data_IF_537210677803
#
_entry.id   IF_537210677803
#
_cell.length_a   1.000
_cell.length_b   1.000
_cell.length_c   1.000
_cell.angle_alpha   90.00
_cell.angle_beta   90.00
_cell.angle_gamma   90.00
#
_symmetry.space_group_name_H-M   'P 1'
#
loop_
_entity.id
_entity.type
_entity.pdbx_description
1 polymer ?
#
# COMPACT_ATOMS: atom_id res chain seq x y z
N UNK A 1 71.02 4.28 -34.73
CA UNK A 1 70.12 4.28 -33.60
C UNK A 1 69.06 5.39 -33.85
N UNK A 2 67.80 4.07 -33.48
CA UNK A 2 66.80 4.35 -33.43
C UNK A 2 65.76 3.70 -32.37
N UNK A 3 64.99 4.53 -31.85
CA UNK A 3 64.48 4.57 -30.18
C UNK A 3 63.22 4.42 -30.46
N UNK A 4 62.34 3.24 -30.74
CA UNK A 4 61.02 2.88 -30.68
C UNK A 4 60.74 3.16 -29.31
N UNK A 5 59.39 4.31 -28.75
CA UNK A 5 58.75 3.94 -27.49
C UNK A 5 57.93 3.26 -27.71
N UNK A 6 57.74 2.45 -27.03
CA UNK A 6 56.23 1.23 -27.06
C UNK A 6 55.31 2.16 -25.93
N UNK A 7 54.49 2.99 -26.41
CA UNK A 7 53.09 3.28 -25.59
C UNK A 7 52.07 1.72 -25.33
N UNK A 8 52.00 1.41 -24.12
CA UNK A 8 51.21 0.49 -23.39
C UNK A 8 50.20 1.87 -23.36
N UNK A 9 48.66 0.83 -24.19
CA UNK A 9 47.38 1.75 -24.21
C UNK A 9 47.13 0.44 -23.19
N UNK A 10 46.46 0.89 -21.57
CA UNK A 10 45.85 0.35 -21.08
C UNK A 10 44.67 0.48 -21.39
N UNK A 11 43.38 -0.33 -21.63
CA UNK A 11 42.42 -0.38 -21.95
C UNK A 11 41.59 -0.61 -20.52
N UNK A 12 41.14 0.29 -19.86
CA UNK A 12 40.32 0.15 -18.89
C UNK A 12 38.67 -0.21 -19.16
N UNK A 13 38.82 -1.38 -19.38
CA UNK A 13 37.45 -1.76 -19.78
C UNK A 13 36.57 -1.19 -17.85
N UNK A 14 35.85 -0.01 -18.50
CA UNK A 14 34.56 0.01 -17.44
C UNK A 14 33.60 -1.06 -17.62
N UNK A 15 33.57 -2.48 -16.45
CA UNK A 15 32.11 -3.06 -16.32
C UNK A 15 31.12 -2.28 -15.91
N UNK A 16 30.66 -1.50 -16.82
CA UNK A 16 29.09 -1.09 -16.29
C UNK A 16 28.12 -2.26 -15.91
N UNK A 17 28.39 -2.31 -14.51
CA UNK A 17 26.79 -3.35 -13.80
C UNK A 17 25.57 -2.50 -14.17
N UNK A 18 25.66 -3.64 -15.24
CA UNK A 18 23.99 -3.99 -15.83
C UNK A 18 23.17 -3.70 -14.87
N UNK A 19 22.17 -3.04 -14.12
CA UNK A 19 20.83 -3.26 -13.61
C UNK A 19 20.26 -4.23 -14.03
N UNK A 20 20.48 -5.75 -13.67
CA UNK A 20 19.51 -6.77 -14.37
C UNK A 20 18.07 -6.19 -14.47
N UNK A 21 17.46 -6.58 -15.89
CA UNK A 21 16.35 -6.08 -16.05
C UNK A 21 15.25 -6.95 -15.11
N UNK A 22 14.67 -6.06 -14.12
CA UNK A 22 13.38 -6.93 -13.62
C UNK A 22 12.92 -7.63 -14.32
N UNK A 23 12.04 -8.67 -14.26
CA UNK A 23 11.68 -9.73 -14.46
C UNK A 23 9.84 -8.40 -14.89
N UNK A 24 9.91 -8.74 -16.29
CA UNK A 24 8.98 -8.06 -17.05
C UNK A 24 7.83 -8.08 -16.37
N UNK A 25 7.43 -7.12 -15.51
CA UNK A 25 5.77 -7.30 -14.30
C UNK A 25 5.08 -7.25 -16.28
N UNK A 26 4.08 -7.34 -15.90
CA UNK A 26 2.97 -7.90 -17.36
C UNK A 26 2.06 -6.78 -16.66
N UNK A 27 2.02 -5.86 -17.47
CA UNK A 27 0.59 -4.75 -17.28
C UNK A 27 -0.35 -5.31 -17.75
N UNK A 28 -1.88 -5.28 -16.70
CA UNK A 28 -2.74 -6.07 -16.65
C UNK A 28 -3.62 -5.62 -15.59
N UNK A 29 -5.22 -6.48 -15.93
CA UNK A 29 -6.11 -6.29 -14.73
C UNK A 29 -5.72 -7.64 -13.77
N UNK A 30 -5.31 -7.75 -12.73
CA UNK A 30 -5.59 -8.87 -11.39
C UNK A 30 -6.12 -8.82 -10.52
N UNK A 31 -7.60 -9.95 -10.53
CA UNK A 31 -8.21 -10.69 -9.43
C UNK A 31 -7.86 -11.25 -8.59
N UNK A 32 -7.99 -10.82 -7.32
CA UNK A 32 -7.76 -11.78 -5.95
C UNK A 32 -9.14 -11.63 -5.04
N UNK A 33 -9.07 -13.08 -4.64
CA UNK A 33 -9.87 -13.31 -3.32
C UNK A 33 -9.45 -13.78 -2.39
N UNK A 34 -9.51 -12.89 -1.07
CA UNK A 34 -9.13 -13.42 0.05
C UNK A 34 -9.92 -13.68 1.49
N UNK A 35 -9.43 -13.94 2.12
CA UNK A 35 -10.26 -14.12 3.41
C UNK A 35 -10.65 -13.07 4.07
N UNK A 36 -11.73 -12.34 4.56
CA UNK A 36 -11.80 -10.90 5.45
C UNK A 36 -12.20 -11.87 6.63
N UNK A 37 -12.81 -10.81 7.33
CA UNK A 37 -13.74 -11.36 8.69
C UNK A 37 -14.79 -12.45 8.49
N UNK A 38 -16.04 -11.90 7.66
CA UNK A 38 -16.98 -12.44 7.66
C UNK A 38 -17.28 -13.45 6.50
N UNK A 39 -16.59 -13.22 5.54
CA UNK A 39 -16.33 -13.97 4.26
C UNK A 39 -15.33 -13.79 3.53
N UNK A 40 -15.69 -13.98 2.31
CA UNK A 40 -14.51 -13.36 0.79
C UNK A 40 -14.67 -12.01 0.57
N UNK A 41 -13.29 -10.99 0.33
CA UNK A 41 -13.04 -10.13 -0.22
C UNK A 41 -12.20 -10.16 -1.73
N UNK A 42 -13.19 -9.89 -2.88
CA UNK A 42 -12.50 -9.91 -3.81
C UNK A 42 -11.55 -8.69 -4.32
N UNK A 43 -10.41 -8.45 -4.76
CA UNK A 43 -9.63 -7.33 -4.97
C UNK A 43 -9.19 -7.50 -6.61
N UNK A 44 -9.76 -6.20 -7.08
CA UNK A 44 -9.22 -6.27 -8.54
C UNK A 44 -8.30 -4.90 -8.20
N UNK A 45 -6.73 -5.45 -9.18
CA UNK A 45 -6.08 -4.42 -9.23
C UNK A 45 -5.36 -4.20 -10.80
N UNK A 46 -5.06 -3.15 -10.65
CA UNK A 46 -4.80 -2.74 -12.27
C UNK A 46 -3.44 -2.33 -12.50
N UNK A 47 -2.05 -2.79 -13.11
CA UNK A 47 -0.96 -2.69 -12.78
C UNK A 47 0.22 -2.30 -14.17
N UNK A 48 0.08 -1.12 -13.81
CA UNK A 48 0.91 -0.43 -15.69
C UNK A 48 2.25 0.08 -14.80
N UNK A 49 3.09 -0.18 -15.85
CA UNK A 49 4.17 0.08 -16.18
C UNK A 49 5.22 -0.03 -14.49
N UNK A 50 5.03 -1.77 -14.45
CA UNK A 50 5.21 -2.04 -12.80
C UNK A 50 4.83 -1.29 -11.79
N UNK A 51 3.35 -0.36 -11.92
CA UNK A 51 3.16 0.43 -10.86
C UNK A 51 1.92 -0.13 -10.35
N UNK A 52 1.38 0.28 -9.02
CA UNK A 52 -0.07 -0.07 -9.04
C UNK A 52 -1.06 1.29 -9.52
N UNK A 53 -1.07 0.89 -10.80
CA UNK A 53 -2.24 2.12 -10.77
C UNK A 53 -3.67 2.30 -10.70
N UNK A 54 -4.35 1.09 -10.32
CA UNK A 54 -5.62 1.51 -9.87
C UNK A 54 -6.31 -0.24 -8.84
N UNK A 55 -6.88 0.27 -7.46
CA UNK A 55 -7.18 -0.78 -6.92
C UNK A 55 -8.31 -0.84 -6.53
N UNK A 56 -9.44 -1.78 -6.36
CA UNK A 56 -10.76 -2.00 -6.40
C UNK A 56 -11.27 -2.85 -5.83
N UNK A 57 -12.28 -2.83 -4.83
CA UNK A 57 -12.67 -3.89 -4.18
C UNK A 57 -13.97 -4.24 -4.89
N UNK A 58 -14.22 -5.25 -5.34
CA UNK A 58 -15.69 -5.72 -6.16
C UNK A 58 -16.39 -6.69 -5.23
N UNK A 59 -16.30 -7.16 -4.92
CA UNK A 59 -17.02 -8.34 -4.16
C UNK A 59 -16.67 -8.50 -2.58
N UNK A 60 -17.80 -8.11 -1.72
CA UNK A 60 -17.06 -8.56 0.15
C UNK A 60 -18.19 -8.63 0.41
N UNK A 61 -17.93 -9.81 1.81
CA UNK A 61 -19.12 -10.49 2.71
C UNK A 61 -19.18 -9.56 4.01
N UNK A 62 -18.68 -8.37 4.33
CA UNK A 62 -18.23 -7.64 5.38
C UNK A 62 -19.39 -6.65 6.12
N UNK A 63 -19.25 -6.13 7.32
CA UNK A 63 -20.45 -5.89 8.39
C UNK A 63 -20.36 -4.26 8.02
N UNK A 64 -21.52 -3.53 7.53
CA UNK A 64 -22.15 -2.62 7.37
C UNK A 64 -22.18 -1.74 8.23
N UNK A 65 -22.04 -0.52 8.72
CA UNK A 65 -21.26 0.50 7.81
C UNK A 65 -19.59 0.28 8.79
N UNK A 66 -18.93 -0.53 9.30
CA UNK A 66 -17.65 -0.81 9.76
C UNK A 66 -16.44 -1.51 8.81
N UNK A 67 -17.11 -1.84 7.80
CA UNK A 67 -15.62 -2.38 6.60
C UNK A 67 -16.28 -1.52 5.23
N UNK A 68 -17.24 -0.35 5.11
CA UNK A 68 -16.83 1.19 4.13
C UNK A 68 -16.03 1.56 4.03
N UNK A 69 -15.22 1.95 5.41
CA UNK A 69 -13.95 3.08 5.40
C UNK A 69 -12.76 2.10 4.95
N UNK A 70 -12.27 1.01 5.17
CA UNK A 70 -11.51 0.35 4.88
C UNK A 70 -11.36 0.17 3.52
N UNK A 71 -12.73 -0.35 2.97
CA UNK A 71 -12.99 -0.49 1.13
C UNK A 71 -12.51 0.31 0.37
N UNK A 72 -12.82 1.82 1.02
CA UNK A 72 -12.14 3.45 0.44
C UNK A 72 -10.78 3.39 0.63
N UNK A 73 -10.58 3.84 1.28
CA UNK A 73 -9.68 4.27 2.11
C UNK A 73 -8.00 3.43 1.83
N UNK A 74 -7.83 1.86 2.26
CA UNK A 74 -6.94 1.06 2.15
C UNK A 74 -6.55 1.30 0.44
N UNK A 75 -7.53 0.79 -0.44
CA UNK A 75 -7.09 0.80 -1.67
C UNK A 75 -6.33 2.27 -2.29
N UNK A 76 -6.90 3.21 -2.10
CA UNK A 76 -6.75 4.74 -2.18
C UNK A 76 -5.37 5.11 -1.63
N UNK A 77 -4.71 4.26 -0.20
CA UNK A 77 -3.30 4.64 0.06
C UNK A 77 -2.46 3.64 -0.34
N UNK A 78 -2.73 2.58 -0.73
CA UNK A 78 -2.27 1.65 -1.67
C UNK A 78 -1.81 2.10 -3.07
N UNK A 79 -2.53 2.84 -3.74
CA UNK A 79 -2.18 3.30 -4.85
C UNK A 79 -1.30 4.94 -4.93
N UNK A 80 -1.80 5.19 -3.71
CA UNK A 80 -1.13 6.88 -3.21
C UNK A 80 0.58 6.44 -3.43
N UNK A 81 1.09 5.67 -2.32
CA UNK A 81 1.59 5.47 -1.56
C UNK A 81 2.81 4.40 -2.36
N UNK A 82 2.24 3.57 -3.68
CA UNK A 82 2.80 2.32 -4.36
C UNK A 82 3.34 1.75 -3.01
N UNK A 83 2.75 1.61 -2.00
CA UNK A 83 3.07 0.67 -1.18
C UNK A 83 1.59 0.24 -0.38
N UNK A 84 1.94 -1.32 0.30
CA UNK A 84 1.12 -2.44 1.12
C UNK A 84 1.74 -2.20 2.55
N UNK A 85 2.45 -1.40 3.11
CA UNK A 85 2.64 -1.04 4.34
C UNK A 85 1.91 0.23 4.80
N UNK A 86 0.51 0.32 4.32
CA UNK A 86 -0.69 1.83 5.11
C UNK A 86 -1.03 1.08 6.01
N UNK A 87 -1.50 1.67 6.65
CA UNK A 87 -2.27 1.83 7.56
C UNK A 87 -4.04 1.06 7.78
N UNK A 88 -3.76 -0.22 8.42
CA UNK A 88 -5.19 -0.37 8.60
C UNK A 88 -6.22 0.66 9.53
N UNK A 89 -7.29 0.34 9.01
CA UNK A 89 -8.66 0.97 10.12
C UNK A 89 -8.65 0.55 11.04
N UNK A 90 -8.74 1.39 12.34
CA UNK A 90 -9.20 0.85 13.23
C UNK A 90 -11.01 0.22 13.38
N UNK A 91 -10.53 -0.51 14.37
CA UNK A 91 -11.96 -1.58 14.44
C UNK A 91 -12.72 -2.48 12.64
N UNK A 92 -11.94 -2.06 11.88
CA UNK A 92 -11.35 -3.32 10.50
C UNK A 92 -10.08 -4.13 10.01
N UNK A 93 -9.80 -4.67 11.15
CA UNK A 93 -8.20 -4.94 10.70
C UNK A 93 -8.44 -5.53 9.91
N UNK A 94 -8.94 -6.94 9.96
CA UNK A 94 -9.26 -8.29 9.06
C UNK A 94 -9.83 -7.65 7.55
N UNK A 95 -10.71 -7.00 7.47
CA UNK A 95 -10.66 -6.09 6.19
C UNK A 95 -9.56 -5.92 5.26
N UNK A 96 -9.22 -4.36 6.26
CA UNK A 96 -8.14 -3.95 5.86
C UNK A 96 -7.29 -4.72 5.43
N UNK A 97 -6.58 -5.71 6.07
CA UNK A 97 -5.64 -7.01 5.56
C UNK A 97 -5.86 -7.54 4.12
N UNK A 98 -7.18 -7.91 4.61
CA UNK A 98 -7.91 -8.93 3.37
C UNK A 98 -7.60 -7.93 2.11
N UNK A 99 -7.58 -6.51 1.51
CA UNK A 99 -7.96 -6.15 0.89
C UNK A 99 -5.98 -6.06 0.38
N UNK A 100 -5.42 -6.11 1.56
CA UNK A 100 -3.89 -5.63 1.39
C UNK A 100 -3.18 -6.93 0.95
N UNK A 101 -3.62 -7.83 1.18
CA UNK A 101 -3.28 -9.61 0.79
C UNK A 101 -3.70 -9.53 -0.58
N UNK A 102 -5.08 -9.52 -1.21
CA UNK A 102 -5.44 -9.29 -2.30
C UNK A 102 -4.72 -8.64 -3.73
N UNK A 103 -4.56 -7.70 -2.73
CA UNK A 103 -3.44 -6.29 -3.95
C UNK A 103 -1.78 -7.62 -3.64
N UNK A 104 -1.65 -7.88 -2.88
CA UNK A 104 -0.06 -8.58 -2.54
C UNK A 104 -0.26 -9.95 -3.55
N UNK A 105 -0.94 -10.42 -3.44
CA UNK A 105 -1.42 -11.73 -5.04
C UNK A 105 -1.44 -11.49 -6.00
N UNK A 106 -2.23 -10.34 -6.27
CA UNK A 106 -2.13 -9.90 -7.75
C UNK A 106 -0.68 -9.12 -7.95
N UNK A 107 -0.02 -8.45 -7.08
CA UNK A 107 1.56 -8.41 -7.48
C UNK A 107 2.39 -9.45 -8.02
N UNK A 108 2.13 -10.48 -6.99
CA UNK A 108 2.98 -11.88 -7.74
C UNK A 108 1.95 -12.13 -8.80
N UNK A 109 0.73 -12.51 -9.16
CA UNK A 109 0.39 -12.96 -10.43
C UNK A 109 1.13 -11.77 -11.60
N UNK A 110 1.38 -10.37 -11.41
CA UNK A 110 1.71 -9.56 -12.63
C UNK A 110 3.70 -9.89 -12.65
N UNK A 111 3.91 -11.16 -11.68
CA UNK A 111 5.40 -11.20 -11.43
C UNK A 111 6.49 -10.13 -10.98
N UNK A 112 5.42 -9.14 -10.45
CA UNK A 112 6.24 -8.51 -9.28
C UNK A 112 6.59 -8.89 -7.97
N UNK A 113 7.68 -8.67 -7.23
CA UNK A 113 8.34 -8.58 -5.99
C UNK A 113 7.06 -8.20 -4.89
N UNK A 114 6.33 -8.38 -3.97
CA UNK A 114 5.10 -7.77 -3.28
C UNK A 114 6.49 -7.02 -2.12
N UNK A 115 8.03 -7.82 -1.95
CA UNK A 115 8.80 -6.74 -0.86
C UNK A 115 8.83 -5.84 -1.25
N UNK A 116 9.23 -4.94 -2.49
CA UNK A 116 9.46 -3.80 -2.98
C UNK A 116 8.12 -3.03 -3.35
N UNK A 117 7.13 -3.56 -2.37
CA UNK A 117 5.95 -2.39 -2.56
C UNK A 117 5.90 -2.68 -0.28
N UNK A 118 7.20 -2.70 0.17
CA UNK A 118 6.55 -2.94 1.42
C UNK A 118 6.77 -1.79 2.43
N UNK A 119 7.26 -1.09 1.82
CA UNK A 119 7.98 0.67 2.26
C UNK A 119 6.73 1.41 3.72
N UNK A 120 7.23 0.72 5.05
CA UNK A 120 6.46 1.69 5.89
C UNK A 120 6.42 3.04 5.92
N UNK A 121 5.13 3.62 5.44
CA UNK A 121 4.32 4.83 5.66
C UNK A 121 4.76 5.59 6.66
N UNK A 122 5.41 6.57 6.87
CA UNK A 122 5.50 7.71 8.01
C UNK A 122 3.56 7.65 8.16
N UNK A 123 3.42 7.43 10.11
CA UNK A 123 2.31 7.51 10.38
C UNK A 123 1.73 9.53 9.51
N UNK A 124 0.76 9.54 9.70
CA UNK A 124 -0.15 11.10 9.49
C UNK A 124 0.34 12.06 10.49
N UNK A 125 0.92 12.92 10.78
CA UNK A 125 0.74 13.98 11.67
C UNK A 125 -0.48 14.02 12.13
N UNK A 126 -0.45 13.64 13.84
CA UNK A 126 -1.38 13.62 14.43
C UNK A 126 -1.63 15.49 14.18
N UNK A 127 -3.11 15.68 13.90
CA UNK A 127 -3.63 16.55 13.92
C UNK A 127 -3.51 17.56 15.81
N UNK A 128 -2.64 18.33 15.66
CA UNK A 128 -2.32 18.89 16.93
C UNK A 128 -3.07 20.32 17.43
N UNK A 129 -3.84 20.68 16.62
CA UNK A 129 -4.91 21.53 16.27
C UNK A 129 -5.80 21.71 17.93
N UNK A 130 -5.06 21.66 19.07
CA UNK A 130 -5.55 22.15 20.23
C UNK A 130 -7.16 23.32 19.97
N UNK A 131 -7.80 22.76 19.97
CA UNK A 131 -9.21 23.77 20.06
C UNK A 131 -10.02 23.54 21.35
N UNK A 132 -9.66 25.26 22.21
CA UNK A 132 -9.66 25.84 23.46
C UNK A 132 -11.30 26.02 23.08
N UNK A 133 -11.86 25.27 24.22
CA UNK A 133 -13.47 25.98 23.98
C UNK A 133 -14.28 25.79 25.71
N UNK A 134 -14.99 26.92 26.02
CA UNK A 134 -15.02 27.03 27.31
C UNK A 134 -16.76 26.20 27.68
N UNK A 135 -16.98 25.41 28.75
CA UNK A 135 -18.38 25.03 28.71
C UNK A 135 -18.15 24.58 30.36
N UNK A 136 -19.34 25.13 30.76
CA UNK A 136 -20.55 24.55 32.12
C UNK A 136 -19.96 23.22 32.40
N UNK A 137 -20.30 22.09 31.57
CA UNK A 137 -20.31 21.04 32.15
C UNK A 137 -19.77 19.87 30.65
N UNK A 138 -18.33 19.30 30.94
CA UNK A 138 -18.40 18.50 29.99
C UNK A 138 -18.10 17.06 29.78
N UNK A 139 -18.59 16.12 28.73
CA UNK A 139 -19.12 14.62 28.67
C UNK A 139 -18.27 14.53 27.83
N UNK A 140 -17.18 13.18 28.23
CA UNK A 140 -16.15 12.58 28.01
C UNK A 140 -16.69 11.16 27.34
N UNK A 141 -16.55 10.80 26.12
CA UNK A 141 -17.46 9.36 25.96
C UNK A 141 -18.88 9.81 25.24
N UNK A 142 -19.30 9.28 23.81
CA UNK A 142 -20.51 9.11 23.41
C UNK A 142 -20.89 7.63 23.31
N UNK A 143 -20.97 6.83 24.36
CA UNK A 143 -21.15 5.23 24.63
C UNK A 143 -23.17 5.95 25.20
N UNK A 144 -23.49 5.10 26.02
CA UNK A 144 -24.75 4.90 26.33
C UNK A 144 -24.81 5.67 27.31
N UNK A 145 -24.26 5.92 28.63
CA UNK A 145 -24.02 6.66 29.79
C UNK A 145 -23.71 8.34 29.94
N UNK A 146 -23.08 8.37 28.09
CA UNK A 146 -22.11 9.94 28.02
C UNK A 146 -23.28 10.38 27.38
N UNK A 147 -24.22 9.93 25.96
CA UNK A 147 -25.26 10.15 25.39
C UNK A 147 -26.43 10.51 26.20
N UNK A 148 -26.61 9.52 27.40
CA UNK A 148 -27.37 10.10 28.60
C UNK A 148 -27.48 11.37 29.52
N UNK A 149 -26.38 11.50 29.84
CA UNK A 149 -25.76 12.68 30.47
C UNK A 149 -25.60 14.14 29.64
N UNK A 150 -25.91 13.96 28.72
CA UNK A 150 -25.61 15.17 27.76
C UNK A 150 -27.44 15.82 27.00
#
# INVERSE_FOLDING_TARGET
>A
MIRVSLLSVAAVLAFAAGTAPSAFAKDGVYTSTTLGRNGDVTVQTTITNGRIADVKVLDWSETHPIADLPRVKVPADIVKNQSLGVDVVSGATLTSFAIINGVRDALKQAGLNPADFSKKIAPQPKLTDTVEETADIVIIGAGGAGLSAA
#
